data_IF_598897637936
#
_entry.id   IF_598897637936
#
_cell.length_a   1.000
_cell.length_b   1.000
_cell.length_c   1.000
_cell.angle_alpha   90.00
_cell.angle_beta   90.00
_cell.angle_gamma   90.00
#
_symmetry.space_group_name_H-M   'P 1'
#
loop_
_entity.id
_entity.type
_entity.pdbx_description
1 polymer ?
#
# COMPACT_ATOMS: atom_id res chain seq x y z
N UNK A 1 -15.86 -17.09 -4.12
CA UNK A 1 -14.27 -17.69 -4.50
C UNK A 1 -14.32 -18.74 -3.56
N UNK A 2 -13.83 -18.71 -2.20
CA UNK A 2 -13.36 -19.56 -1.19
C UNK A 2 -14.14 -20.36 -0.80
N UNK A 3 -15.15 -20.28 -0.38
CA UNK A 3 -16.22 -21.44 -0.28
C UNK A 3 -16.85 -22.33 -1.84
N UNK A 4 -17.18 -22.30 -2.82
CA UNK A 4 -17.01 -22.70 -4.09
C UNK A 4 -15.65 -23.94 -3.83
N UNK A 5 -14.98 -23.27 -3.72
CA UNK A 5 -13.61 -23.78 -4.05
C UNK A 5 -13.29 -25.07 -3.02
N UNK A 6 -13.35 -24.56 -1.98
CA UNK A 6 -13.38 -26.06 -0.81
C UNK A 6 -13.77 -27.41 -1.14
N UNK A 7 -14.80 -27.18 -1.94
CA UNK A 7 -15.65 -29.01 -2.27
C UNK A 7 -15.54 -28.85 -3.43
N UNK A 8 -15.09 -28.00 -4.73
CA UNK A 8 -15.09 -28.62 -5.88
C UNK A 8 -13.71 -28.28 -6.50
N UNK A 9 -13.67 -29.27 -7.90
CA UNK A 9 -11.98 -28.52 -8.75
C UNK A 9 -12.95 -27.83 -10.00
N UNK A 10 -12.04 -26.30 -8.93
CA UNK A 10 -12.77 -25.26 -10.28
C UNK A 10 -12.07 -25.23 -11.82
N UNK A 11 -11.97 -24.82 -12.91
CA UNK A 11 -11.47 -24.78 -13.74
C UNK A 11 -10.43 -23.31 -13.52
N UNK A 12 -10.47 -22.61 -12.83
CA UNK A 12 -9.67 -21.22 -12.34
C UNK A 12 -9.70 -20.86 -10.85
N UNK A 13 -8.32 -20.38 -10.98
CA UNK A 13 -8.33 -19.95 -8.96
C UNK A 13 -9.38 -18.85 -8.70
N UNK A 14 -8.92 -18.21 -9.58
CA UNK A 14 -9.79 -16.70 -9.05
C UNK A 14 -11.06 -16.58 -10.29
N UNK A 15 -12.48 -16.32 -10.04
CA UNK A 15 -13.43 -16.27 -10.73
C UNK A 15 -14.63 -15.48 -10.01
N UNK A 16 -15.41 -14.57 -10.82
CA UNK A 16 -16.40 -14.37 -10.24
C UNK A 16 -17.75 -15.01 -10.06
N UNK A 17 -18.76 -14.46 -9.60
CA UNK A 17 -19.73 -15.50 -8.91
C UNK A 17 -20.45 -15.95 -10.38
N UNK A 18 -20.80 -15.18 -11.32
CA UNK A 18 -21.54 -15.08 -12.56
C UNK A 18 -20.79 -16.37 -13.44
N UNK A 19 -19.27 -16.18 -13.55
CA UNK A 19 -18.62 -17.21 -14.29
C UNK A 19 -18.86 -18.36 -13.26
N UNK A 20 -18.62 -18.68 -11.93
CA UNK A 20 -19.22 -20.09 -11.68
C UNK A 20 -20.32 -20.66 -11.93
N UNK A 21 -21.35 -19.95 -12.16
CA UNK A 21 -23.07 -20.25 -12.33
C UNK A 21 -22.48 -21.34 -13.76
N UNK A 22 -21.78 -20.80 -14.36
CA UNK A 22 -21.83 -22.07 -15.88
C UNK A 22 -21.36 -23.43 -15.63
N UNK A 23 -20.52 -23.52 -14.12
CA UNK A 23 -19.67 -24.98 -14.66
C UNK A 23 -20.05 -25.32 -12.45
N UNK A 24 -20.30 -24.65 -11.91
CA UNK A 24 -20.96 -25.03 -10.69
C UNK A 24 -22.10 -26.06 -10.62
N UNK A 25 -21.82 -27.34 -10.36
CA UNK A 25 -22.96 -28.67 -10.37
C UNK A 25 -22.88 -29.08 -8.70
N UNK A 26 -23.77 -28.66 -8.30
CA UNK A 26 -24.02 -29.30 -6.36
C UNK A 26 -24.00 -30.17 -6.63
N UNK A 27 -23.90 -31.47 -6.85
CA UNK A 27 -23.84 -32.82 -7.72
C UNK A 27 -22.08 -32.95 -7.26
N UNK A 28 -21.14 -32.20 -8.20
CA UNK A 28 -20.32 -32.64 -8.04
C UNK A 28 -19.14 -31.60 -6.40
N UNK A 29 -20.15 -31.69 -5.94
CA UNK A 29 -19.66 -31.38 -4.64
C UNK A 29 -18.77 -32.32 -3.64
N UNK A 30 -17.52 -32.18 -2.77
CA UNK A 30 -16.92 -33.51 -2.27
C UNK A 30 -17.98 -33.14 -0.63
N UNK A 31 -18.26 -34.34 -0.52
CA UNK A 31 -19.20 -34.56 1.06
C UNK A 31 -18.02 -34.92 1.86
N UNK A 32 -17.04 -34.99 1.78
CA UNK A 32 -15.39 -34.97 2.94
C UNK A 32 -15.15 -34.08 3.31
N UNK A 33 -15.12 -33.71 4.45
CA UNK A 33 -14.39 -32.75 5.77
C UNK A 33 -13.47 -31.89 5.14
N UNK A 34 -13.29 -30.92 4.78
CA UNK A 34 -11.84 -30.07 4.63
C UNK A 34 -11.56 -29.05 5.21
N UNK A 35 -10.36 -29.61 5.74
CA UNK A 35 -10.02 -27.59 6.72
C UNK A 35 -10.29 -26.43 6.08
N UNK A 36 -11.11 -25.56 6.99
CA UNK A 36 -11.04 -23.72 6.89
C UNK A 36 -8.99 -23.75 7.08
N UNK A 37 -8.73 -23.35 5.57
CA UNK A 37 -7.76 -22.55 5.46
C UNK A 37 -7.56 -21.18 5.45
N UNK A 38 -6.57 -20.15 5.96
CA UNK A 38 -7.24 -18.84 6.29
C UNK A 38 -5.78 -17.86 5.23
N UNK A 39 -5.21 -18.57 5.51
CA UNK A 39 -4.39 -18.27 4.06
C UNK A 39 -4.61 -18.52 2.87
N UNK A 40 -5.26 -19.19 2.37
CA UNK A 40 -5.70 -19.54 0.89
C UNK A 40 -7.03 -18.32 0.49
N UNK A 41 -7.55 -18.44 1.31
CA UNK A 41 -8.85 -17.23 2.05
C UNK A 41 -8.03 -15.76 1.58
N UNK A 42 -7.34 -15.49 2.22
CA UNK A 42 -6.45 -14.34 2.26
C UNK A 42 -5.82 -14.06 0.81
N UNK A 43 -5.38 -15.00 0.34
CA UNK A 43 -4.75 -15.01 -1.17
C UNK A 43 -5.74 -15.03 -1.91
N UNK A 44 -7.22 -15.50 -2.22
CA UNK A 44 -8.12 -15.39 -2.95
C UNK A 44 -8.65 -13.57 -2.61
N UNK A 45 -9.06 -13.30 -1.56
CA UNK A 45 -9.31 -11.91 -0.85
C UNK A 45 -7.96 -11.20 -1.88
N UNK A 46 -7.09 -11.10 -1.80
CA UNK A 46 -5.74 -10.21 -2.49
C UNK A 46 -5.85 -10.48 -3.75
N UNK A 47 -6.01 -11.32 -4.76
CA UNK A 47 -6.04 -11.78 -6.10
C UNK A 47 -7.40 -10.65 -6.75
N UNK A 48 -8.48 -11.00 -5.74
CA UNK A 48 -9.71 -10.11 -6.39
C UNK A 48 -9.75 -8.79 -6.04
N UNK A 49 -8.25 -8.23 -4.92
CA UNK A 49 -8.56 -6.63 -4.87
C UNK A 49 -7.51 -5.79 -5.84
N UNK A 50 -6.70 -7.05 -6.25
CA UNK A 50 -5.73 -6.49 -7.49
C UNK A 50 -6.55 -6.35 -8.96
N UNK A 51 -7.40 -7.08 -9.10
CA UNK A 51 -8.47 -6.86 -10.41
C UNK A 51 -8.96 -6.00 -10.21
N UNK A 52 -9.48 -4.94 -9.51
CA UNK A 52 -9.85 -3.82 -9.14
C UNK A 52 -9.11 -2.54 -9.65
N UNK A 53 -9.51 -1.16 -10.41
CA UNK A 53 -9.00 0.18 -10.74
C UNK A 53 -8.35 0.70 -9.30
N UNK A 54 -8.01 1.58 -9.78
CA UNK A 54 -7.19 2.45 -8.60
C UNK A 54 -8.64 3.20 -8.09
N UNK A 55 -9.46 3.25 -8.93
CA UNK A 55 -10.35 4.65 -8.29
C UNK A 55 -11.48 3.59 -7.51
N UNK A 56 -11.77 2.52 -7.70
CA UNK A 56 -12.61 1.61 -7.18
C UNK A 56 -11.34 1.15 -6.00
N UNK A 57 -10.08 1.08 -5.55
CA UNK A 57 -9.37 0.44 -4.36
C UNK A 57 -9.17 1.63 -3.81
N UNK A 58 -9.03 3.11 -4.54
CA UNK A 58 -9.08 4.50 -3.18
C UNK A 58 -10.40 4.45 -2.88
N UNK A 59 -11.55 4.15 -3.30
CA UNK A 59 -13.23 4.23 -2.50
C UNK A 59 -12.64 3.06 -1.51
N UNK A 60 -12.21 1.98 -1.40
CA UNK A 60 -12.57 1.09 -0.47
C UNK A 60 -11.43 1.61 0.80
N UNK A 61 -10.51 2.02 0.38
CA UNK A 61 -9.73 2.78 1.67
C UNK A 61 -10.04 4.33 2.08
N UNK A 62 -10.78 4.36 1.27
CA UNK A 62 -11.92 5.87 2.42
C UNK A 62 -11.85 6.81 1.61
N UNK A 63 -11.05 6.81 0.12
CA UNK A 63 -10.62 8.33 -0.83
C UNK A 63 -11.49 8.20 -1.86
N UNK A 64 -11.35 9.09 -2.55
CA UNK A 64 -11.65 9.66 -3.91
C UNK A 64 -10.64 9.68 -4.91
N UNK A 65 -9.05 9.51 -4.79
CA UNK A 65 -8.68 10.13 -5.39
C UNK A 65 -7.38 8.88 -5.90
N UNK A 66 -7.00 8.65 -7.47
CA UNK A 66 -6.64 7.89 -8.13
C UNK A 66 -5.25 7.69 -7.63
N UNK A 67 -4.09 8.48 -7.18
CA UNK A 67 -2.88 8.73 -6.66
C UNK A 67 -3.26 7.29 -5.62
N UNK A 68 -4.05 7.72 -4.50
CA UNK A 68 -4.02 6.73 -3.15
C UNK A 68 -4.50 5.37 -3.75
N UNK A 69 -5.63 5.50 -4.57
CA UNK A 69 -5.62 3.66 -5.23
C UNK A 69 -4.34 3.29 -6.12
N UNK A 70 -3.26 3.82 -6.37
CA UNK A 70 -2.39 3.72 -6.63
C UNK A 70 -1.15 3.11 -5.39
N UNK A 71 -1.27 3.83 -4.40
CA UNK A 71 -0.51 3.74 -3.08
C UNK A 71 -1.03 2.84 -2.96
N UNK A 72 -2.26 2.29 -2.61
CA UNK A 72 -2.68 0.87 -2.19
C UNK A 72 -2.91 -0.40 -2.97
N UNK A 73 -2.37 0.17 -4.21
CA UNK A 73 -1.88 -1.13 -5.34
C UNK A 73 -0.50 -1.33 -4.59
N UNK A 74 0.28 -0.46 -4.42
CA UNK A 74 1.59 -0.90 -4.25
C UNK A 74 1.45 -1.84 -2.66
N UNK A 75 1.22 -1.42 -1.65
CA UNK A 75 0.23 -2.32 -0.59
C UNK A 75 -0.20 -3.03 -0.94
N UNK A 76 -0.43 -3.50 -1.76
CA UNK A 76 -0.84 -5.09 -2.09
C UNK A 76 0.05 -6.34 -1.68
N UNK A 77 1.10 -6.05 -2.31
CA UNK A 77 2.19 -6.63 -1.13
C UNK A 77 2.05 -7.49 -0.08
N UNK A 78 1.85 -6.24 0.88
CA UNK A 78 2.00 -6.49 2.17
C UNK A 78 0.65 -6.85 2.94
N UNK A 79 -0.52 -6.66 2.54
CA UNK A 79 -1.76 -6.31 2.34
C UNK A 79 -2.66 -7.67 1.92
N UNK A 80 -3.67 -8.29 2.29
CA UNK A 80 -4.76 -8.81 1.73
C UNK A 80 -5.86 -8.95 2.25
N UNK A 81 -6.11 -7.45 2.98
CA UNK A 81 -7.89 -6.97 3.04
C UNK A 81 -7.92 -5.44 2.70
N UNK A 82 -9.06 -5.11 2.33
CA UNK A 82 -9.50 -3.64 2.14
C UNK A 82 -9.26 -2.76 3.98
N UNK A 83 -9.36 -3.71 4.92
CA UNK A 83 -9.41 -3.03 6.81
C UNK A 83 -7.75 -2.73 6.48
N UNK A 84 -6.44 -3.96 6.20
CA UNK A 84 -5.34 -3.74 6.15
C UNK A 84 -4.63 -2.76 5.30
N UNK A 85 -5.34 -2.70 4.01
CA UNK A 85 -4.82 -1.53 2.84
C UNK A 85 -5.17 -0.27 3.85
N UNK A 86 -6.25 0.07 4.38
CA UNK A 86 -7.09 1.59 5.00
C UNK A 86 -6.31 1.90 6.07
N UNK A 87 -5.24 0.72 7.11
CA UNK A 87 -4.86 0.76 8.22
C UNK A 87 -3.79 1.51 7.78
N UNK A 88 -2.86 0.63 6.63
CA UNK A 88 -1.23 1.22 6.21
C UNK A 88 -1.67 3.00 5.68
N UNK A 89 -2.37 3.06 4.57
CA UNK A 89 -2.76 4.54 4.32
C UNK A 89 -3.19 5.75 5.21
N UNK A 90 -4.17 5.48 6.02
CA UNK A 90 -4.08 6.09 7.54
C UNK A 90 -2.98 6.22 8.51
N UNK A 91 -2.14 5.25 8.12
CA UNK A 91 -0.56 5.87 9.21
C UNK A 91 -0.29 6.86 8.35
N UNK A 92 0.01 6.80 6.51
CA UNK A 92 0.84 7.85 6.51
C UNK A 92 0.32 8.98 6.50
N UNK A 93 -1.06 9.22 7.07
CA UNK A 93 -1.91 10.70 6.93
C UNK A 93 -1.75 11.25 8.59
N UNK A 94 -1.65 10.38 9.44
CA UNK A 94 -1.32 10.16 11.15
C UNK A 94 -0.22 10.92 11.42
N UNK A 95 -0.43 12.01 13.05
CA UNK A 95 0.35 12.65 13.19
C UNK A 95 1.85 11.98 13.03
N UNK A 96 2.96 12.81 12.80
CA UNK A 96 4.51 11.52 12.87
C UNK A 96 5.20 11.13 14.14
N UNK A 97 5.42 10.11 14.71
CA UNK A 97 5.89 9.61 15.67
C UNK A 97 7.26 9.84 15.10
N UNK A 98 8.01 10.49 15.32
CA UNK A 98 9.75 10.59 14.90
C UNK A 98 10.62 10.37 16.24
N UNK A 99 11.29 8.45 15.87
CA UNK A 99 12.19 8.51 17.31
C UNK A 99 13.17 9.47 17.69
N UNK A 100 13.15 9.84 18.84
CA UNK A 100 14.06 11.00 19.47
C UNK A 100 15.77 11.18 18.48
N UNK A 101 16.08 10.15 18.19
CA UNK A 101 17.24 9.79 17.42
C UNK A 101 17.26 10.71 16.21
N UNK A 102 16.13 10.45 15.61
CA UNK A 102 15.93 10.85 14.24
C UNK A 102 15.32 12.60 14.28
N UNK A 103 15.27 13.53 15.36
CA UNK A 103 14.66 14.56 15.55
C UNK A 103 15.27 15.24 14.94
N UNK A 104 16.32 15.89 14.92
CA UNK A 104 17.34 16.72 14.42
C UNK A 104 17.17 16.76 12.59
N UNK A 105 17.66 15.12 12.55
CA UNK A 105 17.72 15.19 11.00
C UNK A 105 16.02 15.06 10.53
N UNK A 106 14.88 14.98 11.02
CA UNK A 106 13.97 14.94 10.36
C UNK A 106 13.23 16.83 10.46
N UNK A 107 13.55 17.02 11.44
CA UNK A 107 13.37 18.88 11.02
C UNK A 107 14.27 19.19 10.50
N UNK A 108 15.33 19.14 10.27
CA UNK A 108 16.85 19.29 8.84
C UNK A 108 15.67 19.02 7.92
N UNK A 109 15.14 17.74 7.12
CA UNK A 109 14.34 17.48 6.05
C UNK A 109 13.56 18.69 6.22
N UNK A 110 12.73 18.60 7.03
CA UNK A 110 10.87 19.15 7.00
C UNK A 110 11.26 20.58 6.55
N UNK A 111 12.32 21.38 7.30
CA UNK A 111 12.70 22.70 6.71
C UNK A 111 13.55 23.04 5.33
N UNK A 112 13.84 22.08 4.64
CA UNK A 112 14.80 22.08 3.20
C UNK A 112 13.16 22.08 2.32
N UNK A 113 12.33 21.04 2.83
CA UNK A 113 11.11 21.13 1.74
C UNK A 113 10.32 21.93 1.84
N UNK A 114 9.88 22.31 3.03
CA UNK A 114 8.86 23.71 3.11
C UNK A 114 9.48 25.05 1.80
N UNK A 115 10.72 24.82 1.52
CA UNK A 115 11.52 26.11 1.04
C UNK A 115 11.85 25.27 -0.55
N UNK A 116 12.03 24.12 -0.73
CA UNK A 116 12.45 23.15 -1.78
C UNK A 116 11.31 23.99 -3.08
N UNK A 117 12.00 23.96 -4.20
CA UNK A 117 10.76 23.79 -5.47
C UNK A 117 10.12 22.14 -5.61
N UNK A 118 8.91 21.87 -6.48
CA UNK A 118 8.31 20.85 -6.52
C UNK A 118 9.15 19.94 -7.31
N UNK A 119 9.42 18.73 -7.28
CA UNK A 119 10.16 17.74 -8.04
C UNK A 119 9.01 16.60 -8.87
N UNK A 120 9.24 16.48 -10.00
CA UNK A 120 8.64 15.42 -10.43
C UNK A 120 8.78 13.99 -9.94
N UNK A 121 10.53 13.55 -9.99
CA UNK A 121 10.95 12.37 -9.38
C UNK A 121 11.48 12.34 -8.63
N UNK A 122 11.27 11.33 -7.64
CA UNK A 122 12.24 10.71 -6.59
C UNK A 122 13.68 11.18 -6.67
N UNK A 123 14.45 10.69 -7.29
CA UNK A 123 16.03 10.44 -7.95
C UNK A 123 16.56 12.60 -7.41
N UNK A 124 15.64 13.50 -8.29
CA UNK A 124 15.90 15.19 -8.29
C UNK A 124 15.67 15.46 -6.73
N UNK A 125 14.67 14.68 -6.22
CA UNK A 125 14.21 15.12 -4.92
C UNK A 125 15.08 14.75 -3.62
N UNK A 126 15.44 13.21 -3.79
CA UNK A 126 16.38 13.15 -3.13
C UNK A 126 17.43 13.71 -3.10
N UNK A 127 18.48 13.99 -4.34
CA UNK A 127 19.87 14.69 -4.39
C UNK A 127 19.87 16.04 -4.23
N UNK A 128 18.89 16.66 -4.23
CA UNK A 128 18.14 18.11 -3.75
C UNK A 128 18.42 17.89 -1.98
N UNK A 129 17.67 16.88 -1.52
CA UNK A 129 17.76 17.45 -0.03
C UNK A 129 18.77 16.99 0.41
N UNK A 130 19.50 15.38 0.32
CA UNK A 130 21.10 15.17 0.47
C UNK A 130 22.05 16.28 0.70
N UNK A 131 21.92 16.94 -0.63
CA UNK A 131 22.97 18.01 -0.95
C UNK A 131 22.70 19.28 0.30
N UNK A 132 21.33 19.70 0.21
CA UNK A 132 21.14 21.10 1.18
C UNK A 132 21.46 20.74 2.97
N UNK A 133 21.03 19.32 3.67
CA UNK A 133 20.67 19.12 4.49
C UNK A 133 22.42 18.23 4.94
N UNK A 134 23.10 17.84 4.07
CA UNK A 134 24.63 16.96 4.52
C UNK A 134 24.71 15.87 4.91
N UNK A 135 23.77 15.52 5.04
CA UNK A 135 23.24 14.28 5.10
C UNK A 135 23.64 12.71 4.75
N UNK A 136 24.25 12.18 5.02
CA UNK A 136 24.16 10.66 4.15
C UNK A 136 22.96 10.19 3.37
N UNK A 137 23.59 9.26 2.50
CA UNK A 137 22.43 8.91 1.93
C UNK A 137 21.50 7.76 2.53
N UNK A 138 22.52 7.31 3.38
CA UNK A 138 21.47 6.04 4.38
C UNK A 138 20.75 6.71 5.02
N UNK A 139 21.26 7.95 5.73
CA UNK A 139 20.87 8.53 6.92
C UNK A 139 19.32 9.46 6.68
N UNK A 140 19.25 9.86 5.38
CA UNK A 140 18.32 10.51 4.36
C UNK A 140 16.86 9.67 4.28
N UNK A 141 17.45 8.45 3.53
CA UNK A 141 16.46 7.47 3.86
C UNK A 141 15.69 6.71 4.70
N UNK A 142 16.45 6.27 5.93
CA UNK A 142 16.13 6.33 7.06
C UNK A 142 14.79 7.36 7.34
N UNK A 143 15.12 8.54 7.52
CA UNK A 143 14.12 9.33 7.96
C UNK A 143 13.48 9.99 6.87
N UNK A 144 13.70 10.39 6.03
CA UNK A 144 12.46 10.51 5.20
C UNK A 144 11.47 9.20 4.82
N UNK A 145 12.00 8.08 5.26
CA UNK A 145 10.49 7.18 5.19
C UNK A 145 9.80 7.71 6.00
N UNK A 146 10.43 7.23 7.43
CA UNK A 146 9.69 7.88 8.75
C UNK A 146 8.98 9.20 8.83
N UNK A 147 9.34 9.96 7.94
CA UNK A 147 8.44 11.52 7.71
C UNK A 147 7.68 10.99 6.31
N UNK A 148 7.63 10.34 5.46
CA UNK A 148 6.57 10.10 4.49
C UNK A 148 5.55 9.27 5.06
N UNK A 149 5.79 7.83 5.26
CA UNK A 149 5.31 7.01 5.60
C UNK A 149 4.87 6.61 7.02
N UNK A 150 5.49 7.06 8.50
CA UNK A 150 5.31 7.25 9.78
C UNK A 150 6.25 5.27 10.17
N UNK A 151 6.87 4.70 9.21
CA UNK A 151 7.37 3.14 9.57
C UNK A 151 9.13 3.48 8.96
N UNK A 152 9.84 2.30 9.13
CA UNK A 152 11.00 2.70 9.02
C UNK A 152 10.88 1.44 8.12
N UNK A 153 10.19 0.51 7.77
CA UNK A 153 10.41 -0.19 6.68
C UNK A 153 9.11 -0.46 5.54
N UNK A 154 9.17 -0.98 4.58
CA UNK A 154 7.69 -0.61 3.60
C UNK A 154 8.07 -0.87 2.10
N UNK A 155 7.03 -0.38 1.41
CA UNK A 155 7.72 -0.38 -0.26
C UNK A 155 8.47 0.47 -0.71
N UNK A 156 8.80 0.22 -2.30
CA UNK A 156 9.80 1.14 -2.56
C UNK A 156 9.86 2.70 -2.26
N UNK A 157 10.67 3.18 -2.33
CA UNK A 157 10.60 4.84 -2.05
C UNK A 157 10.17 5.94 -3.26
N UNK A 158 10.81 5.37 -4.11
CA UNK A 158 10.17 5.83 -5.59
C UNK A 158 8.78 6.11 -5.78
N UNK A 159 8.19 4.86 -5.51
CA UNK A 159 7.14 4.58 -6.02
C UNK A 159 6.11 5.13 -5.05
N UNK A 160 6.71 5.22 -4.05
CA UNK A 160 5.67 6.32 -2.63
C UNK A 160 6.09 6.96 -2.80
N UNK A 161 6.96 7.57 -3.18
CA UNK A 161 7.38 9.52 -3.83
C UNK A 161 5.98 9.65 -5.19
N UNK A 162 6.12 9.04 -6.15
CA UNK A 162 5.02 8.97 -7.31
C UNK A 162 3.59 9.29 -6.36
N UNK A 163 3.35 8.59 -5.89
CA UNK A 163 2.16 8.16 -5.47
C UNK A 163 1.93 9.59 -4.42
N UNK A 164 3.01 10.19 -3.33
CA UNK A 164 2.26 11.17 -2.15
C UNK A 164 3.09 12.60 -2.19
N UNK A 165 3.88 12.93 -3.65
CA UNK A 165 4.40 13.71 -3.63
C UNK A 165 3.76 15.28 -3.88
N UNK A 166 2.25 15.09 -4.29
CA UNK A 166 1.53 15.91 -4.34
C UNK A 166 0.89 16.26 -2.47
N UNK A 167 0.73 15.27 -1.61
CA UNK A 167 0.59 15.42 -0.93
C UNK A 167 1.54 15.21 0.71
N UNK A 168 2.73 15.73 0.09
CA UNK A 168 4.32 15.88 1.47
C UNK A 168 3.99 16.70 2.20
N UNK A 169 3.16 17.87 1.45
CA UNK A 169 3.27 19.08 2.43
C UNK A 169 2.33 19.03 4.10
N UNK A 170 1.33 18.25 3.29
CA UNK A 170 0.38 17.75 4.11
C UNK A 170 0.89 16.74 5.32
N UNK A 171 1.66 15.98 4.64
CA UNK A 171 2.11 14.64 5.52
C UNK A 171 3.18 15.24 6.09
N UNK A 172 4.00 16.12 6.00
CA UNK A 172 5.40 16.43 7.19
C UNK A 172 4.82 17.72 8.13
N UNK A 173 3.30 18.31 8.45
CA UNK A 173 3.56 19.43 9.03
C UNK A 173 3.90 18.79 10.27
#
# INVERSE_FOLDING_TARGET
NYLISIGNKTPKEIFTLNEAQDWFLLENMSKSPTPFNIDVLRHINKEHLKLLDTKELSRYVGFADEEIGSLARIYLEEASTTKELKAKISQIFAPRDIPEEFSSQAQTIVNIIKKAPFFENYTDFKNHIIKESQLTEKDFSIVFRILLTNTQDGPEMGALYNCLKNYIGEIIK
#
